data_IF_232846786981
#
_entry.id   IF_232846786981
#
_cell.length_a   1.000
_cell.length_b   1.000
_cell.length_c   1.000
_cell.angle_alpha   90.00
_cell.angle_beta   90.00
_cell.angle_gamma   90.00
#
_symmetry.space_group_name_H-M   'P 1'
#
loop_
_entity.id
_entity.type
_entity.pdbx_description
1 polymer ?
#
# COMPACT_ATOMS: atom_id res chain seq x y z
N UNK A 1 14.05 13.96 -5.66
CA UNK A 1 15.26 14.21 -5.67
C UNK A 1 15.93 13.02 -5.94
N UNK A 2 15.69 11.68 -5.19
CA UNK A 2 16.76 10.82 -5.39
C UNK A 2 16.78 9.80 -7.01
N UNK A 3 15.55 10.09 -7.69
CA UNK A 3 15.55 9.71 -9.30
C UNK A 3 16.20 10.50 -9.98
N UNK A 4 16.50 11.79 -9.70
CA UNK A 4 17.78 12.82 -10.41
C UNK A 4 18.70 12.76 -10.22
N UNK A 5 19.44 11.88 -9.16
CA UNK A 5 20.85 11.78 -8.55
C UNK A 5 21.10 10.60 -9.39
N UNK A 6 20.67 9.57 -9.66
CA UNK A 6 20.71 8.06 -10.23
C UNK A 6 20.68 8.86 -11.13
N UNK A 7 19.96 8.96 -12.11
CA UNK A 7 20.18 9.72 -13.36
C UNK A 7 21.12 10.09 -14.01
N UNK A 8 21.82 10.88 -12.65
CA UNK A 8 22.90 11.93 -13.27
C UNK A 8 24.36 11.16 -12.70
N UNK A 9 24.40 10.26 -12.23
CA UNK A 9 25.24 9.28 -11.89
C UNK A 9 25.92 8.46 -13.49
N UNK A 10 27.11 8.20 -13.30
CA UNK A 10 28.22 6.86 -14.12
C UNK A 10 27.68 5.67 -14.05
N UNK A 11 26.54 5.50 -13.04
CA UNK A 11 26.78 3.82 -12.94
C UNK A 11 25.38 3.36 -13.96
N UNK A 12 25.68 2.06 -14.23
CA UNK A 12 24.07 1.84 -14.96
C UNK A 12 23.08 1.42 -14.02
N UNK A 13 21.89 1.95 -14.09
CA UNK A 13 20.64 2.09 -13.24
C UNK A 13 19.41 1.70 -14.27
N UNK A 14 18.81 0.92 -12.94
CA UNK A 14 17.16 0.80 -13.27
C UNK A 14 16.45 0.90 -12.46
N UNK A 15 15.20 2.45 -12.76
CA UNK A 15 14.60 1.95 -11.61
C UNK A 15 13.17 1.78 -11.87
N UNK A 16 12.58 1.44 -10.74
CA UNK A 16 11.57 1.04 -10.68
C UNK A 16 10.48 1.37 -9.64
N UNK A 17 9.29 1.63 -9.91
CA UNK A 17 8.61 2.68 -9.62
C UNK A 17 7.27 1.74 -8.84
N UNK A 18 7.16 1.29 -7.83
CA UNK A 18 5.92 0.20 -7.37
C UNK A 18 4.52 1.24 -7.30
N UNK A 19 3.41 0.94 -7.40
CA UNK A 19 2.54 1.35 -6.62
C UNK A 19 2.36 1.01 -5.39
N UNK A 20 1.60 0.88 -4.60
CA UNK A 20 1.53 0.13 -3.30
C UNK A 20 1.57 -1.23 -3.13
N UNK A 21 2.41 -1.92 -2.54
CA UNK A 21 3.24 -3.39 -2.38
C UNK A 21 2.23 -3.80 -1.49
N UNK A 22 1.37 -4.56 -1.48
CA UNK A 22 1.16 -5.74 -0.51
C UNK A 22 2.02 -6.78 0.05
N UNK A 23 1.73 -7.44 1.09
CA UNK A 23 2.84 -8.51 1.63
C UNK A 23 2.78 -8.91 2.82
N UNK A 24 3.26 -9.84 3.31
CA UNK A 24 3.22 -10.30 5.11
C UNK A 24 3.96 -8.93 5.34
N UNK A 25 5.05 -8.48 5.14
CA UNK A 25 5.70 -7.49 5.76
C UNK A 25 5.59 -6.06 5.45
N UNK A 26 4.24 -5.96 4.59
CA UNK A 26 4.39 -4.63 4.12
C UNK A 26 3.60 -3.30 5.31
N UNK A 27 3.97 -2.44 4.99
CA UNK A 27 3.31 -1.05 5.99
C UNK A 27 2.56 -0.71 5.78
N UNK A 28 1.59 -0.83 4.36
CA UNK A 28 0.54 0.13 4.09
C UNK A 28 -0.98 -1.07 4.30
N UNK A 29 -1.08 -2.29 3.91
CA UNK A 29 -2.00 -2.76 4.16
C UNK A 29 -2.29 -3.54 5.06
N UNK A 30 -1.06 -4.07 5.66
CA UNK A 30 -0.82 -4.15 7.58
C UNK A 30 -1.33 -3.19 8.26
N UNK A 31 -1.30 -1.71 8.08
CA UNK A 31 -1.93 -0.73 8.79
C UNK A 31 -3.36 -0.85 8.57
N UNK A 32 -3.17 -0.70 7.39
CA UNK A 32 -5.34 -0.74 7.30
C UNK A 32 -5.90 -2.11 8.15
N UNK A 33 -5.15 -3.16 8.01
CA UNK A 33 -5.58 -4.21 8.89
C UNK A 33 -5.63 -4.20 10.48
N UNK A 34 -4.70 -3.70 10.51
CA UNK A 34 -4.46 -3.23 12.38
C UNK A 34 -5.58 -2.31 12.50
N UNK A 35 -5.59 -1.09 12.13
CA UNK A 35 -6.86 -0.33 12.06
C UNK A 35 -8.12 -0.98 12.24
N UNK A 36 -8.27 -1.75 11.31
CA UNK A 36 -9.83 -2.91 11.20
C UNK A 36 -9.66 -3.62 12.63
N UNK A 37 -8.56 -3.88 12.98
CA UNK A 37 -8.49 -4.79 14.88
C UNK A 37 -8.99 -3.78 15.79
N UNK A 38 -8.28 -2.54 15.37
CA UNK A 38 -8.56 -1.68 16.78
C UNK A 38 -9.90 -0.80 16.66
N UNK A 39 -10.42 -0.66 15.67
CA UNK A 39 -12.06 -0.01 14.86
C UNK A 39 -12.71 -1.44 15.23
N UNK A 40 -14.10 -0.87 17.06
CA UNK A 40 -15.06 -2.02 17.23
C UNK A 40 -16.07 -2.08 16.62
N UNK A 41 -16.47 -1.04 15.80
CA UNK A 41 -17.90 -1.43 14.99
C UNK A 41 -17.87 -0.53 13.67
N UNK A 42 -17.17 0.70 13.41
CA UNK A 42 -17.40 2.10 12.90
C UNK A 42 -15.76 2.07 12.47
N UNK A 43 -15.37 1.62 10.57
CA UNK A 43 -14.48 2.00 9.99
C UNK A 43 -14.05 3.23 9.60
N UNK A 44 -13.09 4.79 10.39
CA UNK A 44 -13.09 5.83 9.60
C UNK A 44 -12.55 5.66 8.05
N UNK A 45 -13.00 6.04 6.71
CA UNK A 45 -12.52 6.23 5.70
C UNK A 45 -12.52 7.49 5.32
N UNK A 46 -10.71 7.72 4.89
CA UNK A 46 -10.53 8.95 4.59
C UNK A 46 -11.07 9.70 3.57
N UNK A 47 -11.80 10.61 3.23
CA UNK A 47 -12.19 11.27 1.68
C UNK A 47 -12.96 10.62 1.23
N UNK A 48 -14.04 9.37 1.73
CA UNK A 48 -14.59 8.61 1.20
C UNK A 48 -14.34 7.67 0.58
N UNK A 49 -13.48 7.07 0.42
CA UNK A 49 -12.27 5.86 -0.35
C UNK A 49 -12.60 6.15 -1.52
N UNK A 50 -12.63 7.21 -2.26
CA UNK A 50 -13.08 6.86 -3.70
C UNK A 50 -11.35 7.58 -4.49
N UNK A 51 -10.41 7.62 -3.42
CA UNK A 51 -8.41 7.40 -4.26
C UNK A 51 -7.99 6.27 -4.92
N UNK A 52 -8.09 5.95 -6.06
CA UNK A 52 -7.58 4.56 -7.02
C UNK A 52 -6.01 4.55 -5.98
N UNK A 53 -6.24 2.99 -5.93
CA UNK A 53 -4.43 2.32 -5.96
C UNK A 53 -4.69 1.23 -7.10
N UNK A 54 -3.43 0.63 -7.30
CA UNK A 54 -3.13 -0.06 -7.99
C UNK A 54 -2.07 -1.42 -7.82
N UNK A 55 -2.34 -1.72 -6.46
CA UNK A 55 -1.65 -2.47 -5.20
C UNK A 55 -0.86 -3.93 -6.08
N UNK A 56 0.29 -4.28 -5.73
CA UNK A 56 0.99 -4.88 -6.57
C UNK A 56 1.65 -5.69 -5.43
N UNK A 57 1.72 -7.53 -5.63
CA UNK A 57 2.66 -7.82 -5.09
C UNK A 57 4.08 -7.94 -4.50
N UNK A 58 4.50 -8.13 -3.23
CA UNK A 58 5.91 -8.17 -3.12
C UNK A 58 6.53 -9.10 -3.79
N UNK A 59 6.11 -10.48 -4.23
CA UNK A 59 6.51 -11.08 -5.08
C UNK A 59 7.01 -11.10 -6.55
N UNK A 60 6.00 -10.39 -6.58
CA UNK A 60 6.00 -9.69 -8.45
C UNK A 60 7.35 -8.53 -8.17
N UNK A 61 6.99 -7.81 -7.48
CA UNK A 61 8.04 -6.68 -7.40
C UNK A 61 9.33 -7.21 -7.36
N UNK A 62 9.71 -8.08 -6.56
CA UNK A 62 11.01 -9.24 -6.14
C UNK A 62 11.67 -9.83 -7.68
N UNK A 63 10.36 -10.27 -8.33
CA UNK A 63 11.05 -11.12 -9.71
C UNK A 63 11.56 -10.10 -10.70
N UNK A 64 10.79 -9.14 -10.45
CA UNK A 64 11.02 -7.88 -11.29
C UNK A 64 12.12 -7.17 -11.30
N UNK A 65 12.76 -7.04 -9.97
CA UNK A 65 13.89 -6.77 -9.38
C UNK A 65 15.03 -8.01 -9.92
N UNK A 66 14.62 -9.44 -9.84
CA UNK A 66 15.60 -10.17 -10.03
C UNK A 66 15.61 -10.35 -11.85
N UNK A 67 14.65 -10.29 -12.36
CA UNK A 67 14.77 -10.00 -14.20
C UNK A 67 15.64 -8.96 -14.70
N UNK A 68 15.32 -7.95 -14.16
CA UNK A 68 15.63 -6.76 -14.33
C UNK A 68 17.48 -6.46 -14.72
N UNK A 69 17.85 -7.77 -13.70
CA UNK A 69 19.87 -7.77 -13.31
C UNK A 69 19.93 -8.59 -14.39
N UNK A 70 19.03 -9.53 -15.43
CA UNK A 70 19.66 -10.09 -16.51
C UNK A 70 19.09 -9.30 -17.61
N UNK A 71 18.35 -8.74 -17.78
CA UNK A 71 17.89 -7.58 -19.14
C UNK A 71 19.10 -6.36 -19.05
N UNK A 72 19.75 -6.29 -20.20
CA UNK A 72 20.70 -4.97 -20.25
C UNK A 72 19.35 -3.80 -20.57
N UNK A 73 18.57 -4.47 -21.99
CA UNK A 73 18.06 -3.41 -22.24
C UNK A 73 16.96 -2.67 -20.96
N UNK A 74 16.54 -3.39 -19.88
CA UNK A 74 16.39 -2.26 -19.02
C UNK A 74 17.57 -1.20 -18.12
N UNK A 75 18.52 -1.22 -18.95
CA UNK A 75 19.47 0.18 -18.00
C UNK A 75 18.87 1.18 -18.59
N UNK A 76 19.63 2.30 -17.91
CA UNK A 76 19.05 3.66 -18.25
C UNK A 76 17.64 4.18 -18.49
N UNK A 77 16.65 2.95 -18.02
CA UNK A 77 15.31 3.40 -17.96
C UNK A 77 14.32 3.16 -16.92
N UNK A 78 13.17 3.90 -16.92
CA UNK A 78 12.58 3.48 -15.45
C UNK A 78 10.99 2.75 -15.96
N UNK A 79 10.73 2.17 -14.93
CA UNK A 79 9.69 1.66 -15.02
C UNK A 79 8.69 1.66 -14.18
N UNK A 80 7.33 1.82 -14.29
CA UNK A 80 6.05 1.90 -13.46
C UNK A 80 5.48 0.45 -13.43
N UNK A 81 5.22 -0.12 -11.93
CA UNK A 81 4.92 -1.98 -11.66
C UNK A 81 3.34 -0.98 -10.84
N UNK A 82 2.39 -1.91 -11.13
CA UNK A 82 1.44 -2.08 -10.55
C UNK A 82 0.62 -3.37 -10.83
N UNK A 83 -0.53 -3.29 -9.74
CA UNK A 83 -1.23 -4.73 -9.84
C UNK A 83 -2.29 -4.90 -10.95
N UNK A 84 -2.91 -6.22 -11.29
CA UNK A 84 -3.97 -6.07 -12.60
C UNK A 84 -4.73 -5.27 -12.89
N UNK A 85 -5.31 -4.30 -11.66
CA UNK A 85 -6.90 -3.53 -11.70
C UNK A 85 -6.36 -2.23 -10.45
N UNK A 86 -6.48 -1.44 -10.95
CA UNK A 86 -7.13 0.01 -10.19
C UNK A 86 -7.98 -0.08 -9.08
N UNK A 87 -8.25 -0.35 -7.78
CA UNK A 87 -9.11 -0.29 -6.77
C UNK A 87 -9.10 0.95 -6.09
N UNK A 88 -10.06 1.01 -5.68
CA UNK A 88 -10.66 2.06 -4.51
C UNK A 88 -10.06 1.89 -3.45
N UNK A 89 -10.18 2.53 -2.32
CA UNK A 89 -9.52 2.73 -1.03
C UNK A 89 -10.49 1.84 -0.40
N UNK A 90 -11.75 2.22 -0.76
CA UNK A 90 -12.77 1.05 -0.18
C UNK A 90 -13.06 -0.35 -0.20
N UNK A 91 -12.25 -0.49 -1.61
CA UNK A 91 -12.55 -2.09 -1.82
C UNK A 91 -11.34 -2.78 -1.74
N UNK A 92 -10.22 -2.11 -1.47
CA UNK A 92 -8.84 -2.55 -0.74
C UNK A 92 -9.72 -2.92 0.89
N UNK A 93 -10.28 -1.47 1.27
CA UNK A 93 -10.57 -2.09 3.02
C UNK A 93 -11.86 -3.11 2.96
N UNK A 94 -12.65 -3.20 2.05
CA UNK A 94 -13.85 -4.48 2.17
C UNK A 94 -12.84 -5.90 1.73
N UNK A 95 -12.01 -5.85 1.14
CA UNK A 95 -11.39 -7.28 0.74
C UNK A 95 -10.22 -7.72 1.93
N UNK A 96 -9.36 -6.49 2.84
CA UNK A 96 -8.42 -6.70 3.89
C UNK A 96 -10.00 -7.59 4.98
N UNK A 97 -10.35 -6.53 4.99
CA UNK A 97 -11.69 -6.70 6.30
C UNK A 97 -12.12 -8.32 5.94
N UNK A 98 -12.66 -8.72 5.13
CA UNK A 98 -13.12 -10.07 4.16
C UNK A 98 -12.26 -11.00 4.52
N UNK A 99 -10.97 -10.88 4.14
CA UNK A 99 -9.61 -11.65 4.28
C UNK A 99 -9.08 -12.02 5.82
N UNK A 100 -9.51 -10.95 7.01
CA UNK A 100 -9.40 -11.22 8.12
C UNK A 100 -10.59 -11.47 8.71
N UNK A 101 -11.79 -11.63 8.24
CA UNK A 101 -13.10 -12.21 8.77
C UNK A 101 -13.84 -11.53 9.97
N UNK A 102 -13.14 -10.20 9.58
CA UNK A 102 -14.38 -9.04 10.43
C UNK A 102 -15.02 -8.45 9.53
N UNK A 103 -15.90 -7.83 10.57
CA UNK A 103 -16.72 -6.86 9.72
C UNK A 103 -17.17 -5.78 10.57
N UNK A 104 -16.92 -4.27 9.81
CA UNK A 104 -16.75 -2.68 10.23
C UNK A 104 -17.71 -1.61 9.58
N UNK A 105 -18.84 -1.16 9.83
CA UNK A 105 -18.91 -0.30 9.13
C UNK A 105 -18.37 1.01 8.77
N UNK A 106 -18.09 1.11 7.21
CA UNK A 106 -17.12 2.11 6.72
C UNK A 106 -17.94 3.15 6.92
N UNK A 107 -17.22 3.98 7.54
CA UNK A 107 -17.77 5.62 7.51
C UNK A 107 -17.52 6.51 7.03
N UNK A 108 -17.81 7.45 6.00
CA UNK A 108 -17.02 8.05 5.20
C UNK A 108 -16.77 9.53 6.26
N UNK A 109 -15.21 9.98 6.73
CA UNK A 109 -14.82 11.22 7.04
C UNK A 109 -14.10 11.98 6.46
N UNK A 110 -14.62 13.91 6.46
CA UNK A 110 -13.50 14.49 5.57
C UNK A 110 -12.06 14.40 5.79
N UNK A 111 -11.33 14.43 5.27
CA UNK A 111 -9.87 14.41 5.89
C UNK A 111 -9.30 15.34 6.78
N UNK A 112 -10.12 17.01 6.44
CA UNK A 112 -9.74 17.82 7.12
C UNK A 112 -10.49 17.47 8.78
N UNK A 113 -11.18 16.79 9.26
CA UNK A 113 -11.61 16.38 10.68
C UNK A 113 -11.21 15.19 11.31
N UNK A 114 -10.19 13.85 9.94
CA UNK A 114 -9.25 13.20 10.59
C UNK A 114 -8.29 14.21 11.22
N UNK A 115 -7.69 15.27 10.54
CA UNK A 115 -6.38 15.54 10.64
C UNK A 115 -5.99 16.22 12.38
N UNK A 116 -6.73 16.88 13.03
CA UNK A 116 -6.59 17.36 14.17
C UNK A 116 -6.73 15.77 15.33
N UNK A 117 -7.53 14.26 15.18
CA UNK A 117 -7.20 13.54 15.88
C UNK A 117 -6.13 12.74 15.70
N UNK A 118 -5.55 12.27 14.41
CA UNK A 118 -4.30 12.01 13.77
C UNK A 118 -3.32 13.01 13.90
N UNK A 119 -2.91 14.23 14.10
CA UNK A 119 -2.47 14.76 14.93
C UNK A 119 -1.83 14.92 16.60
N UNK A 120 -2.98 14.76 16.85
CA UNK A 120 -3.02 14.44 18.74
C UNK A 120 -2.34 13.11 18.71
N UNK A 121 -2.53 12.37 17.86
CA UNK A 121 -2.32 10.49 18.10
C UNK A 121 -0.81 10.27 18.27
N UNK A 122 -0.66 11.54 16.80
CA UNK A 122 1.17 11.92 16.12
C UNK A 122 1.88 12.68 17.59
N UNK A 123 1.37 13.04 18.60
CA UNK A 123 1.80 13.66 19.99
C UNK A 123 2.07 12.79 21.33
N UNK A 124 0.91 11.60 21.54
CA UNK A 124 0.51 10.87 22.67
C UNK A 124 1.39 9.50 22.67
N UNK A 125 1.37 8.74 20.93
CA UNK A 125 1.80 7.71 20.68
C UNK A 125 3.04 7.83 19.90
N UNK A 126 4.15 6.82 20.81
CA UNK A 126 5.52 6.62 20.01
C UNK A 126 5.70 6.22 18.97
N UNK A 127 4.66 5.28 18.04
CA UNK A 127 4.23 4.74 16.82
C UNK A 127 2.98 4.82 16.50
N UNK A 128 2.26 6.16 15.61
CA UNK A 128 0.85 6.42 15.48
C UNK A 128 0.56 5.57 14.63
N UNK A 129 -0.61 4.47 14.25
CA UNK A 129 -0.60 3.73 13.04
C UNK A 129 -1.29 4.78 12.26
N UNK A 130 -1.67 6.17 11.79
CA UNK A 130 -1.95 7.04 10.91
C UNK A 130 -1.06 7.94 11.37
N UNK A 131 -0.38 8.54 10.53
CA UNK A 131 0.36 10.02 10.34
C UNK A 131 -0.34 11.11 9.45
N UNK A 132 -0.24 12.34 9.72
CA UNK A 132 -0.92 13.23 8.47
C UNK A 132 -0.11 13.08 7.20
N UNK A 133 0.89 12.74 6.73
CA UNK A 133 1.74 12.30 5.44
C UNK A 133 0.83 11.14 5.04
N UNK A 134 0.47 10.03 5.91
CA UNK A 134 -0.43 8.81 5.48
C UNK A 134 -2.25 9.23 4.79
N UNK A 135 -2.54 10.04 5.67
CA UNK A 135 -3.82 10.78 5.38
C UNK A 135 -3.85 11.37 3.56
N UNK A 136 -2.85 12.25 3.58
CA UNK A 136 -2.61 13.36 2.65
C UNK A 136 -2.60 12.10 1.35
N UNK A 137 -1.66 10.98 1.21
CA UNK A 137 -1.54 9.63 0.48
C UNK A 137 -2.64 8.85 0.01
N UNK A 138 -4.00 8.62 1.50
CA UNK A 138 -4.94 8.31 0.80
C UNK A 138 -5.60 9.15 0.34
N UNK A 139 -5.85 10.48 0.02
CA UNK A 139 -6.59 10.82 -0.65
C UNK A 139 -6.22 11.49 -1.70
N UNK A 140 -5.13 11.02 -2.17
CA UNK A 140 -4.31 11.18 -3.75
C UNK A 140 -4.63 9.65 -4.53
N UNK A 141 -4.79 9.59 -5.93
CA UNK A 141 -4.52 8.17 -6.33
C UNK A 141 -2.61 7.80 -7.17
N UNK A 142 -3.07 6.64 -6.79
CA UNK A 142 -2.10 5.78 -6.77
C UNK A 142 -1.75 4.61 -8.41
N UNK A 143 -2.17 5.01 -9.24
CA UNK A 143 -1.80 4.13 -9.96
C UNK A 143 -0.95 4.17 -11.03
N UNK A 144 -0.84 3.20 -11.84
CA UNK A 144 0.12 3.55 -13.06
C UNK A 144 -0.75 3.52 -14.45
N UNK A 145 -0.47 4.40 -15.47
CA UNK A 145 -0.66 4.14 -16.72
C UNK A 145 0.18 2.94 -17.76
N UNK A 146 1.21 2.89 -17.17
CA UNK A 146 1.96 2.15 -18.21
C UNK A 146 2.65 1.27 -17.16
N UNK A 147 2.14 -0.16 -17.35
CA UNK A 147 2.26 -1.18 -16.17
C UNK A 147 3.25 -2.13 -16.93
N UNK A 148 4.25 -1.66 -16.60
CA UNK A 148 5.73 -2.71 -16.81
C UNK A 148 6.00 -4.09 -16.67
N UNK A 149 4.78 -4.51 -15.58
CA UNK A 149 4.86 -6.19 -15.27
C UNK A 149 4.36 -6.84 -15.87
N UNK A 150 3.57 -7.00 -17.03
CA UNK A 150 3.04 -7.24 -17.91
C UNK A 150 3.80 -6.87 -19.17
N UNK A 151 3.74 -5.75 -19.76
CA UNK A 151 4.61 -5.27 -21.05
C UNK A 151 6.24 -5.39 -21.35
N UNK A 152 6.69 -5.30 -20.16
CA UNK A 152 8.19 -5.39 -20.46
C UNK A 152 8.13 -6.84 -19.66
N UNK A 153 8.26 -7.19 -18.69
CA UNK A 153 8.94 -8.17 -18.05
C UNK A 153 7.65 -9.18 -18.10
N UNK A 154 6.65 -9.65 -18.62
CA UNK A 154 5.93 -10.83 -19.52
C UNK A 154 5.20 -11.25 -17.68
N UNK A 155 4.99 -10.82 -16.69
CA UNK A 155 4.32 -11.68 -15.29
C UNK A 155 3.52 -10.72 -15.47
N UNK A 156 2.55 -11.84 -15.01
CA UNK A 156 1.09 -11.78 -14.51
C UNK A 156 0.79 -11.42 -13.44
N UNK A 157 0.26 -10.11 -13.07
CA UNK A 157 0.25 -9.80 -12.29
C UNK A 157 -0.83 -10.30 -11.13
N UNK A 158 -0.34 -10.52 -9.55
CA UNK A 158 -0.94 -11.34 -8.58
C UNK A 158 -1.95 -10.49 -8.23
N UNK A 159 -3.58 -10.87 -8.09
CA UNK A 159 -4.35 -10.02 -7.79
C UNK A 159 -4.94 -10.38 -6.31
N UNK A 160 -4.98 -8.49 -5.96
CA UNK A 160 -5.08 -8.56 -4.26
C UNK A 160 -6.77 -8.96 -3.80
N UNK A 161 -6.91 -9.56 -3.87
CA UNK A 161 -7.81 -10.64 -3.37
C UNK A 161 -7.70 -11.64 -1.99
N UNK A 162 -8.88 -12.11 -1.41
CA UNK A 162 -8.88 -12.99 -0.56
C UNK A 162 -8.31 -13.81 0.12
N UNK A 163 -8.05 -14.65 -0.66
CA UNK A 163 -6.54 -16.20 -0.67
C UNK A 163 -5.50 -15.21 -0.72
N UNK A 164 -5.14 -14.13 -1.21
CA UNK A 164 -3.84 -13.67 -1.52
C UNK A 164 -3.61 -12.87 0.09
N UNK A 165 -4.59 -12.06 0.94
CA UNK A 165 -4.24 -11.43 2.10
C UNK A 165 -4.81 -12.26 3.43
N UNK A 166 -4.67 -13.63 2.83
CA UNK A 166 -4.63 -14.54 4.32
C UNK A 166 -3.98 -14.69 5.52
N UNK A 167 -2.82 -14.01 5.46
CA UNK A 167 -2.03 -13.83 6.59
C UNK A 167 -2.58 -12.92 7.32
N UNK A 168 -3.19 -11.92 7.16
CA UNK A 168 -3.92 -10.94 7.54
C UNK A 168 -4.94 -11.32 8.57
N UNK A 169 -5.54 -12.44 8.42
CA UNK A 169 -5.47 -13.39 9.86
C UNK A 169 -5.08 -13.84 11.05
N UNK A 170 -3.99 -13.40 10.92
CA UNK A 170 -2.62 -13.63 11.94
C UNK A 170 -2.58 -12.21 12.79
N UNK A 171 -2.97 -11.04 12.12
CA UNK A 171 -3.09 -9.78 12.75
C UNK A 171 -3.90 -9.85 14.01
N UNK A 172 -3.58 -9.93 15.31
CA UNK A 172 -4.70 -10.03 16.28
C UNK A 172 -4.44 -8.47 16.83
N UNK A 173 -5.86 -7.98 17.69
CA UNK A 173 -6.18 -7.40 18.11
C UNK A 173 -4.32 -7.02 19.47
N UNK A 174 -4.13 -7.74 20.20
CA UNK A 174 -3.13 -7.49 20.88
C UNK A 174 -1.73 -7.06 19.79
N UNK A 175 -1.60 -7.35 18.38
CA UNK A 175 -0.60 -6.89 17.97
C UNK A 175 -0.79 -5.74 17.17
N UNK A 176 -2.12 -5.28 16.76
CA UNK A 176 -2.34 -4.02 16.98
C UNK A 176 -1.95 -3.31 17.94
N UNK A 177 -2.23 -3.58 19.13
CA UNK A 177 -2.10 -2.06 20.30
C UNK A 177 -0.83 -2.35 20.33
N UNK A 178 -0.37 -3.69 20.79
CA UNK A 178 1.62 -3.88 20.87
C UNK A 178 1.80 -2.97 19.63
N UNK A 179 1.51 -2.52 17.84
CA UNK A 179 2.39 -1.80 17.45
C UNK A 179 2.06 -0.24 17.31
N UNK A 180 1.19 0.27 18.53
CA UNK A 180 1.45 1.53 18.92
C UNK A 180 2.37 1.88 19.99
N UNK A 181 3.14 1.50 20.57
CA UNK A 181 4.34 1.54 21.22
C UNK A 181 5.54 0.79 20.92
N UNK A 182 6.17 -0.22 20.20
CA UNK A 182 6.64 -0.85 19.76
C UNK A 182 7.54 -0.69 18.54
#
# INVERSE_FOLDING_TARGET
MADAAVRASSIGWTVLRPSVIFGREDEFVNVLARLARLSPVVYPVPGGGTALFQPVAVGDVARVVAEALDMPETVEHAYNLGGPEPLTLRDMLERVMAAMGVRRRLVNVPVPLLRPLVGLMQRILPRPPVTTGLLDLLALDNTVADNALTSVFGITPVRFETEELEYLREITFRDAVRSLFT
#
